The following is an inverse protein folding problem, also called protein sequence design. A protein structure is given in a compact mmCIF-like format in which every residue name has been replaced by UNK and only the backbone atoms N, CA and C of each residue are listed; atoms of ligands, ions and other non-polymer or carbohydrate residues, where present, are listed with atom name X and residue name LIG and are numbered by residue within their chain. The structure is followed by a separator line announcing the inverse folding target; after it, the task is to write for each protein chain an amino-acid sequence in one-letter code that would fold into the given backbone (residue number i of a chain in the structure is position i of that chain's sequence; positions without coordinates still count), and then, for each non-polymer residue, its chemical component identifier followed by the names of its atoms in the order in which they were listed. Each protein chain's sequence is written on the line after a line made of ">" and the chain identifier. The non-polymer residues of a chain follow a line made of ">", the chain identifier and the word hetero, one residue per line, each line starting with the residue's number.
data_IF_291958181464
#
_entry.id   IF_291958181464
#
_cell.length_a   1.000
_cell.length_b   1.000
_cell.length_c   1.000
_cell.angle_alpha   90.00
_cell.angle_beta   90.00
_cell.angle_gamma   90.00
#
_symmetry.space_group_name_H-M   'P 1'
#
loop_
_entity.id
_entity.type
_entity.pdbx_description
1 polymer ?
#
# COMPACT_ATOMS: atom_id res chain seq x y z
N UNK A 1 25.21 1.21 5.57
CA UNK A 1 23.87 -0.14 5.29
C UNK A 1 22.90 -0.23 5.22
N UNK A 2 21.61 0.42 5.54
CA UNK A 2 20.54 0.73 5.32
C UNK A 2 19.84 1.42 4.00
N UNK A 3 20.67 1.66 3.42
CA UNK A 3 20.00 2.10 1.85
C UNK A 3 20.71 1.21 0.82
N UNK A 4 21.66 -0.13 1.26
CA UNK A 4 21.98 -1.07 0.15
C UNK A 4 20.87 -2.22 0.47
N UNK A 5 20.28 -2.68 1.71
CA UNK A 5 19.49 -3.62 2.37
C UNK A 5 17.87 -3.31 1.13
N UNK A 6 17.64 -1.84 1.20
CA UNK A 6 16.88 -0.82 0.70
C UNK A 6 16.46 -1.25 -0.91
N UNK A 7 17.99 -0.94 -1.34
CA UNK A 7 18.13 -1.36 -3.14
C UNK A 7 18.12 -2.61 -3.69
N UNK A 8 18.36 -3.45 -2.30
CA UNK A 8 18.47 -4.72 -2.63
C UNK A 8 17.10 -5.42 -2.74
N UNK A 9 16.26 -5.17 -1.84
CA UNK A 9 14.80 -5.35 -1.46
C UNK A 9 14.02 -4.53 -2.59
N UNK A 10 14.12 -3.08 -2.99
CA UNK A 10 13.06 -2.78 -4.47
C UNK A 10 13.82 -3.67 -5.40
N UNK A 11 14.92 -3.74 -5.59
CA UNK A 11 15.79 -5.20 -6.73
C UNK A 11 14.62 -6.08 -7.14
N UNK A 12 15.00 -6.81 -5.65
CA UNK A 12 13.91 -8.33 -5.62
C UNK A 12 12.48 -7.99 -6.01
N UNK A 13 12.11 -6.93 -5.06
CA UNK A 13 10.49 -7.02 -5.85
C UNK A 13 10.25 -6.69 -7.27
N UNK A 14 11.41 -5.55 -7.63
CA UNK A 14 10.86 -5.81 -9.35
C UNK A 14 11.18 -6.95 -10.41
N UNK A 15 12.55 -7.80 -9.77
CA UNK A 15 12.39 -9.10 -10.62
C UNK A 15 11.27 -9.37 -10.13
N UNK A 16 10.72 -10.11 -8.93
CA UNK A 16 9.35 -11.31 -8.79
C UNK A 16 8.61 -11.17 -9.62
N UNK A 17 8.04 -9.21 -9.49
CA UNK A 17 7.09 -8.77 -10.46
C UNK A 17 6.99 -8.70 -11.56
N UNK A 18 8.20 -8.81 -12.62
CA UNK A 18 8.75 -9.01 -13.90
C UNK A 18 8.70 -10.33 -14.34
N UNK A 19 9.11 -11.26 -13.89
CA UNK A 19 9.22 -12.98 -13.83
C UNK A 19 7.79 -13.12 -14.08
N UNK A 20 6.84 -12.94 -13.28
CA UNK A 20 5.65 -13.27 -13.29
C UNK A 20 4.57 -12.92 -14.37
N UNK A 21 5.51 -11.69 -15.41
CA UNK A 21 4.86 -11.00 -16.28
C UNK A 21 3.79 -9.66 -15.50
N UNK A 22 4.40 -9.51 -14.41
CA UNK A 22 3.67 -7.67 -13.72
C UNK A 22 3.96 -6.71 -14.05
N UNK A 23 3.24 -5.84 -14.50
CA UNK A 23 3.71 -4.65 -14.85
C UNK A 23 3.93 -3.54 -13.92
N UNK A 24 3.78 -3.54 -12.35
CA UNK A 24 3.72 -2.95 -11.34
C UNK A 24 2.89 -3.40 -9.81
N UNK A 25 2.59 -2.66 -8.91
CA UNK A 25 2.52 -3.24 -7.85
C UNK A 25 1.20 -2.33 -6.98
N UNK A 26 0.39 -3.22 -6.92
CA UNK A 26 -0.92 -3.24 -5.75
C UNK A 26 -0.69 -3.50 -4.59
N UNK A 27 -0.73 -2.57 -3.26
CA UNK A 27 -0.83 -3.22 -1.81
C UNK A 27 -1.81 -1.93 -1.07
N UNK A 28 -2.14 -2.74 0.03
CA UNK A 28 -2.55 -1.99 1.42
C UNK A 28 -1.83 -1.03 1.85
N UNK A 29 -2.56 0.47 2.25
CA UNK A 29 -1.23 1.67 2.89
C UNK A 29 -2.30 1.99 3.80
N UNK A 30 -1.93 1.04 5.42
CA UNK A 30 -2.89 1.24 6.28
C UNK A 30 -2.23 2.86 7.48
N UNK A 31 -0.57 3.62 6.91
CA UNK A 31 -0.29 4.44 8.29
C UNK A 31 0.45 3.89 8.60
N UNK A 32 0.41 2.45 8.97
CA UNK A 32 1.22 1.85 9.99
C UNK A 32 2.89 1.61 9.28
N UNK A 33 4.18 1.34 10.26
CA UNK A 33 5.15 1.46 9.84
C UNK A 33 5.51 0.44 8.57
N UNK A 34 4.73 -1.05 8.95
CA UNK A 34 4.94 -2.16 7.46
C UNK A 34 4.57 -1.51 6.36
N UNK A 35 3.24 -1.02 6.48
CA UNK A 35 2.60 -1.12 5.13
C UNK A 35 3.51 0.51 4.32
N UNK A 36 3.92 1.50 5.29
CA UNK A 36 4.73 2.57 4.90
C UNK A 36 6.06 2.00 4.13
N UNK A 37 7.19 1.13 4.86
CA UNK A 37 8.01 0.77 4.74
C UNK A 37 7.91 -0.14 2.89
N UNK A 38 6.59 -1.00 2.88
CA UNK A 38 6.14 -1.52 1.60
C UNK A 38 5.93 -0.71 0.51
N UNK A 39 5.09 0.65 0.83
CA UNK A 39 5.09 1.80 0.08
C UNK A 39 6.38 2.17 -0.35
N UNK A 40 7.66 2.73 -0.19
CA UNK A 40 8.83 2.87 -0.19
C UNK A 40 9.70 2.11 -0.84
N UNK A 41 9.42 0.67 -0.82
CA UNK A 41 9.96 -0.52 -1.76
C UNK A 41 9.73 -0.25 -2.69
N UNK A 42 8.21 -0.70 -2.70
CA UNK A 42 7.75 -1.24 -4.03
C UNK A 42 7.29 0.66 -4.91
N UNK A 43 6.95 2.03 -4.51
CA UNK A 43 7.49 2.79 -5.18
C UNK A 43 8.93 2.94 -5.72
N UNK A 44 10.01 2.40 -5.41
CA UNK A 44 11.47 2.58 -5.88
C UNK A 44 11.76 1.87 -7.03
N UNK A 45 10.83 0.47 -6.85
CA UNK A 45 10.99 -0.82 -7.36
C UNK A 45 10.22 -0.46 -8.98
N UNK A 46 9.10 0.15 -8.70
CA UNK A 46 8.11 0.80 -9.50
C UNK A 46 7.45 2.39 -9.75
N UNK A 47 8.66 3.25 -10.24
CA UNK A 47 8.36 4.33 -9.40
C UNK A 47 7.16 5.06 -10.59
N UNK A 48 6.03 4.48 -11.58
CA UNK A 48 5.33 5.01 -12.07
C UNK A 48 4.21 4.27 -11.64
N UNK A 49 4.23 2.86 -12.07
CA UNK A 49 2.91 1.75 -11.36
C UNK A 49 3.08 0.90 -9.88
N UNK A 50 2.91 2.36 -9.13
CA UNK A 50 2.50 1.75 -7.95
C UNK A 50 2.02 2.31 -7.50
N UNK A 51 0.70 1.16 -6.76
CA UNK A 51 -0.77 1.87 -6.63
C UNK A 51 -1.00 1.56 -4.93
N UNK A 52 -1.03 2.53 -4.30
CA UNK A 52 -1.25 1.68 -2.59
C UNK A 52 -2.80 2.06 -2.12
N UNK A 53 -3.94 1.59 -1.43
CA UNK A 53 -5.23 1.44 -1.43
C UNK A 53 -5.13 1.92 0.30
N UNK A 54 -5.87 2.59 0.53
CA UNK A 54 -6.19 3.08 1.65
C UNK A 54 -7.73 2.17 1.60
N UNK A 55 -7.76 1.57 2.68
CA UNK A 55 -8.95 0.34 2.88
C UNK A 55 -9.47 0.77 4.60
N UNK A 56 -10.17 1.68 4.56
CA UNK A 56 -10.88 2.25 5.71
C UNK A 56 -11.86 1.09 6.26
N UNK A 57 -12.06 0.60 6.87
CA UNK A 57 -12.98 -0.35 7.82
C UNK A 57 -13.52 -0.11 9.26
N UNK A 58 -14.45 0.81 9.82
CA UNK A 58 -14.48 1.38 10.84
C UNK A 58 -13.27 1.76 11.73
N UNK A 59 -12.62 2.31 11.19
CA UNK A 59 -11.07 2.52 11.18
C UNK A 59 -10.78 4.24 11.51
N UNK A 60 -9.37 4.27 12.82
CA UNK A 60 -9.29 5.61 12.94
C UNK A 60 -8.91 6.49 11.56
N UNK A 61 -9.83 7.52 11.87
CA UNK A 61 -9.29 8.96 11.29
C UNK A 61 -7.80 8.88 10.94
N UNK A 62 -6.93 8.90 12.20
CA UNK A 62 -5.39 9.11 12.30
C UNK A 62 -4.76 8.24 11.82
N UNK A 63 -4.65 7.03 11.08
CA UNK A 63 -4.22 6.32 10.48
C UNK A 63 -4.20 6.37 8.98
N UNK A 64 -5.66 6.71 8.59
CA UNK A 64 -6.08 7.28 7.35
C UNK A 64 -5.54 8.50 7.21
N UNK A 65 -5.17 9.51 7.35
CA UNK A 65 -4.48 10.61 7.14
C UNK A 65 -3.25 10.48 7.34
N UNK A 66 -2.34 9.25 7.98
CA UNK A 66 -1.05 8.98 8.16
C UNK A 66 -0.61 8.18 6.65
N UNK A 67 -1.46 7.57 6.15
CA UNK A 67 -1.45 6.63 5.04
C UNK A 67 -1.20 7.89 4.01
N UNK A 68 -2.41 8.76 3.81
CA UNK A 68 -2.21 9.96 2.55
C UNK A 68 -1.22 10.70 2.76
N UNK A 69 -0.65 10.90 4.41
CA UNK A 69 0.59 11.87 4.32
C UNK A 69 1.70 10.91 3.67
N UNK A 70 1.94 10.04 4.06
CA UNK A 70 3.26 9.25 3.77
C UNK A 70 2.99 9.32 2.15
N UNK A 71 1.85 8.42 1.38
CA UNK A 71 1.61 8.45 0.25
C UNK A 71 2.18 9.71 -1.09
N UNK A 72 1.81 11.02 -0.57
CA UNK A 72 2.24 12.16 -0.81
C UNK A 72 3.53 12.33 -1.14
N UNK A 73 4.21 12.51 0.31
CA UNK A 73 5.45 12.88 0.73
C UNK A 73 6.17 11.40 -0.14
N UNK A 74 5.73 10.54 -1.03
CA UNK A 74 6.75 9.90 -1.59
C UNK A 74 6.19 10.02 -3.33
N UNK A 75 5.36 10.91 -3.30
CA UNK A 75 4.75 10.65 -4.48
C UNK A 75 3.99 9.48 -4.83
N UNK A 76 3.53 8.57 -3.97
CA UNK A 76 2.89 7.06 -4.86
C UNK A 76 1.59 7.73 -5.15
N UNK A 77 1.20 7.22 -6.16
CA UNK A 77 -0.40 7.16 -6.71
C UNK A 77 -1.14 6.33 -5.56
N UNK A 78 -2.27 6.62 -4.88
CA UNK A 78 -3.43 6.04 -4.02
C UNK A 78 -4.59 6.32 -4.18
N UNK A 79 -5.74 5.15 -3.47
CA UNK A 79 -6.67 5.81 -3.92
C UNK A 79 -7.27 5.18 -2.31
N UNK A 80 -8.86 5.64 -1.92
CA UNK A 80 -9.32 5.02 -1.01
C UNK A 80 -10.64 4.72 -1.40
N UNK A 81 -11.15 3.26 -0.11
CA UNK A 81 -12.12 2.61 -0.82
C UNK A 81 -12.57 2.29 0.58
N UNK A 82 -14.00 2.99 1.19
CA UNK A 82 -14.41 2.95 2.05
C UNK A 82 -15.10 1.10 2.12
N UNK A 83 -14.64 0.44 3.09
CA UNK A 83 -15.25 -0.75 3.26
C UNK A 83 -16.28 -0.88 4.54
N UNK A 84 -16.68 0.37 5.18
CA UNK A 84 -17.57 0.16 6.38
C UNK A 84 -19.15 -0.58 6.01
N UNK A 85 -19.46 -0.21 4.95
CA UNK A 85 -20.79 -0.58 4.21
C UNK A 85 -20.66 -2.14 3.73
N UNK A 86 -19.68 -2.73 3.17
CA UNK A 86 -19.64 -4.41 2.94
C UNK A 86 -19.24 -4.83 4.00
N UNK A 87 -18.79 -4.02 5.07
CA UNK A 87 -18.22 -4.96 6.54
C UNK A 87 -19.71 -5.08 6.96
N UNK A 88 -20.31 -3.73 7.00
CA UNK A 88 -22.27 -3.85 7.72
C UNK A 88 -22.75 -4.88 7.15
N UNK A 89 -23.17 -4.96 5.66
CA UNK A 89 -23.75 -5.80 5.04
C UNK A 89 -23.49 -7.24 5.69
N UNK A 90 -21.96 -7.98 5.69
CA UNK A 90 -21.53 -9.04 5.72
C UNK A 90 -21.82 -9.57 7.43
N UNK A 91 -21.95 -8.65 8.07
CA UNK A 91 -22.57 -8.83 9.71
C UNK A 91 -24.19 -8.87 9.77
N UNK A 92 -24.89 -8.38 9.22
CA UNK A 92 -26.20 -8.07 8.76
C UNK A 92 -26.41 -9.60 8.56
N UNK A 93 -26.03 -10.08 7.60
CA UNK A 93 -26.45 -11.36 6.37
C UNK A 93 -26.16 -12.96 7.09
N UNK A 94 -25.44 -12.54 8.62
CA UNK A 94 -24.78 -13.58 9.12
C UNK A 94 -25.94 -14.07 10.26
N UNK A 95 -27.42 -13.22 10.38
CA UNK A 95 -28.23 -13.68 10.94
C UNK A 95 -29.24 -14.02 10.17
#
# INVERSE_FOLDING_TARGET
>A
MTSELSMKLSNWIKKEVTSSGGKGVVFGLSGGIDSTVTACLCKSAFPENSLGLIIPCHSNKADIDDAKSVAKEIGLKYETIDLDRVYNNFLESSF
#
